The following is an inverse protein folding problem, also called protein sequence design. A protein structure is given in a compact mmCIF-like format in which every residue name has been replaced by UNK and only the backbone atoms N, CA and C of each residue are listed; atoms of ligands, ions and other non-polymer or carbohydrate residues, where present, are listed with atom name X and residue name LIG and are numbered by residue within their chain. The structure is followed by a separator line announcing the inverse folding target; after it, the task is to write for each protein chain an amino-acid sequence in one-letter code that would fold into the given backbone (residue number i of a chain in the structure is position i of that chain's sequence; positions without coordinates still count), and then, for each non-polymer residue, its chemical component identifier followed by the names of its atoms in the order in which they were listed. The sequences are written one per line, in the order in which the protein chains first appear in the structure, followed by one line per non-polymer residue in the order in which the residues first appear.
data_IF_677064503483
#
_entry.id   IF_677064503483
#
_cell.length_a   1.000
_cell.length_b   1.000
_cell.length_c   1.000
_cell.angle_alpha   90.00
_cell.angle_beta   90.00
_cell.angle_gamma   90.00
#
_symmetry.space_group_name_H-M   'P 1'
#
loop_
_entity.id
_entity.type
_entity.pdbx_description
1 polymer ?
#
# COMPACT_ATOMS: atom_id res chain seq x y z
N UNK A 1 -9.67 6.36 18.93
CA UNK A 1 -8.66 5.83 17.16
C UNK A 1 -7.42 5.86 18.21
N UNK A 2 -6.82 4.97 17.75
CA UNK A 2 -5.25 4.46 18.51
C UNK A 2 -4.16 5.50 17.40
N UNK A 3 -3.62 6.30 17.86
CA UNK A 3 -2.46 7.21 17.63
C UNK A 3 -1.47 7.08 18.37
N UNK A 4 -0.70 6.60 18.03
CA UNK A 4 0.68 6.50 18.23
C UNK A 4 2.14 7.35 18.14
N UNK A 5 2.52 8.78 18.71
CA UNK A 5 3.40 9.50 19.17
C UNK A 5 4.71 8.49 19.17
N UNK A 6 5.32 9.18 17.71
CA UNK A 6 6.49 8.77 17.51
C UNK A 6 7.62 10.28 17.52
N UNK A 7 8.79 9.77 16.78
CA UNK A 7 9.78 11.37 17.50
C UNK A 7 9.22 12.36 16.75
N UNK A 8 8.79 12.65 15.69
CA UNK A 8 8.60 14.21 15.13
C UNK A 8 7.12 14.07 14.39
N UNK A 9 6.43 12.79 14.27
CA UNK A 9 4.56 12.31 13.91
C UNK A 9 4.15 11.53 15.05
N UNK A 10 2.84 11.78 14.64
CA UNK A 10 1.70 11.19 15.37
C UNK A 10 0.86 10.34 13.63
N UNK A 11 1.08 9.26 14.37
CA UNK A 11 0.49 7.81 13.33
C UNK A 11 -0.85 7.66 13.67
N UNK A 12 -2.00 7.30 12.83
CA UNK A 12 -2.99 6.35 13.25
C UNK A 12 -2.85 5.16 12.89
N UNK A 13 -2.99 4.40 13.68
CA UNK A 13 -3.05 2.52 13.33
C UNK A 13 -4.56 1.82 13.86
N UNK A 14 -4.50 0.71 13.20
CA UNK A 14 -5.49 -0.19 13.34
C UNK A 14 -4.98 -1.77 13.51
N UNK A 15 -5.73 -2.76 14.60
CA UNK A 15 -5.04 -3.14 15.11
C UNK A 15 -5.59 -4.40 14.32
N UNK A 16 -5.00 -5.65 14.69
CA UNK A 16 -5.92 -7.05 14.15
C UNK A 16 -5.13 -8.35 14.49
N UNK A 17 -6.03 -9.36 14.99
CA UNK A 17 -5.43 -10.47 15.82
C UNK A 17 -3.95 -10.45 16.94
N UNK A 18 -3.29 -10.86 16.86
CA UNK A 18 -2.43 -11.22 18.08
C UNK A 18 -1.57 -12.27 17.87
N UNK A 19 -0.36 -12.62 19.47
CA UNK A 19 0.58 -13.03 18.47
C UNK A 19 2.15 -12.74 18.50
N UNK A 20 3.15 -13.15 17.91
CA UNK A 20 4.62 -12.75 17.60
C UNK A 20 4.72 -12.44 15.82
N UNK A 21 3.70 -12.61 15.25
CA UNK A 21 4.43 -13.17 13.85
C UNK A 21 3.48 -11.60 13.06
N UNK A 22 4.31 -10.75 13.14
CA UNK A 22 4.24 -9.56 12.90
C UNK A 22 3.92 -8.95 11.56
N UNK A 23 2.58 -8.44 11.06
CA UNK A 23 2.71 -8.02 9.50
C UNK A 23 2.44 -6.34 10.00
N UNK A 24 3.09 -5.54 9.27
CA UNK A 24 2.95 -3.95 9.01
C UNK A 24 2.34 -3.55 7.46
N UNK A 25 1.20 -2.92 7.49
CA UNK A 25 0.50 -2.64 6.19
C UNK A 25 0.79 -0.38 6.47
N UNK A 26 1.58 -0.06 5.46
CA UNK A 26 1.22 1.47 5.63
C UNK A 26 0.98 1.56 4.27
N UNK A 27 -0.47 2.51 4.41
CA UNK A 27 -1.43 3.17 3.11
C UNK A 27 -2.18 4.83 3.70
N UNK A 28 -1.77 4.78 2.17
CA UNK A 28 -2.57 6.21 2.42
C UNK A 28 -4.55 6.81 2.91
N UNK A 29 -4.86 5.44 2.58
CA UNK A 29 -5.97 5.34 2.70
C UNK A 29 -6.45 3.67 2.89
N UNK A 30 -7.44 2.91 4.08
CA UNK A 30 -7.58 1.77 4.15
C UNK A 30 -8.78 1.30 4.36
N UNK A 31 -9.29 0.58 3.58
CA UNK A 31 -10.35 -0.64 3.78
C UNK A 31 -10.38 -1.03 4.42
N UNK A 32 -9.46 -1.17 5.32
CA UNK A 32 -9.43 -2.16 6.70
C UNK A 32 -10.39 -3.50 6.72
N UNK A 33 -11.64 -3.23 6.82
CA UNK A 33 -12.60 -3.83 7.27
C UNK A 33 -12.49 -4.96 6.25
N UNK A 34 -12.37 -5.25 5.09
CA UNK A 34 -12.91 -6.01 3.84
C UNK A 34 -11.25 -5.89 2.68
N UNK A 35 -10.15 -5.67 3.94
CA UNK A 35 -9.01 -6.15 3.26
C UNK A 35 -8.79 -7.58 3.64
N UNK A 36 -7.39 -8.21 2.61
CA UNK A 36 -6.52 -9.34 3.00
C UNK A 36 -5.97 -9.09 4.16
N UNK A 37 -5.45 -8.48 4.85
CA UNK A 37 -4.83 -7.64 5.94
C UNK A 37 -5.40 -8.15 7.29
N UNK A 38 -6.79 -7.69 7.13
CA UNK A 38 -7.37 -8.58 8.48
C UNK A 38 -7.36 -9.86 8.15
N UNK A 39 -8.19 -10.37 6.52
CA UNK A 39 -7.86 -11.92 6.50
C UNK A 39 -6.61 -12.93 7.47
N UNK A 40 -5.73 -12.19 6.87
CA UNK A 40 -4.11 -13.19 7.35
C UNK A 40 -4.22 -13.01 8.82
N UNK A 41 -4.91 -11.40 9.56
CA UNK A 41 -4.71 -11.57 10.79
C UNK A 41 -5.66 -12.66 11.85
N UNK A 42 -7.01 -12.51 11.15
CA UNK A 42 -7.93 -13.07 12.08
C UNK A 42 -8.07 -14.82 11.60
N UNK A 43 -7.07 -15.33 10.66
CA UNK A 43 -7.48 -16.34 10.33
C UNK A 43 -5.95 -17.30 9.73
N UNK A 44 -5.10 -16.75 9.58
CA UNK A 44 -3.70 -16.84 9.53
C UNK A 44 -2.78 -16.70 10.66
N UNK A 45 -3.12 -16.42 11.64
CA UNK A 45 -2.13 -15.84 13.02
C UNK A 45 -1.22 -15.37 12.87
N UNK A 46 -1.81 -13.79 12.21
CA UNK A 46 -0.68 -12.55 12.62
C UNK A 46 -1.56 -11.70 13.14
N UNK A 47 -0.25 -10.80 13.89
CA UNK A 47 -0.51 -9.92 14.41
C UNK A 47 -0.45 -8.79 13.36
N UNK A 48 -1.40 -8.22 13.09
CA UNK A 48 -1.77 -7.27 11.97
C UNK A 48 -1.46 -5.43 12.77
N UNK A 49 -0.92 -4.65 12.04
CA UNK A 49 -0.69 -3.16 11.96
C UNK A 49 -1.10 -2.65 10.86
N UNK A 50 -2.25 -1.69 10.41
CA UNK A 50 -2.63 -0.68 9.38
C UNK A 50 -2.39 0.49 9.85
N UNK A 51 -1.02 1.17 9.28
CA UNK A 51 -0.68 2.82 9.91
C UNK A 51 -1.46 3.13 8.51
N UNK A 52 -1.90 4.75 9.03
CA UNK A 52 -1.84 5.73 7.95
C UNK A 52 -1.03 6.63 8.39
N UNK A 53 -0.60 6.57 6.65
CA UNK A 53 0.95 7.60 6.57
C UNK A 53 0.97 8.67 6.78
N UNK A 54 1.89 9.30 7.17
CA UNK A 54 1.98 11.27 7.33
C UNK A 54 1.28 11.50 6.48
N UNK A 55 0.68 13.25 6.45
CA UNK A 55 0.47 13.79 5.13
C UNK A 55 -1.02 13.10 4.74
N UNK A 56 -1.48 12.10 5.73
CA UNK A 56 -2.95 11.50 5.65
C UNK A 56 -4.16 11.26 6.82
N UNK A 57 -4.73 12.62 7.25
CA UNK A 57 -5.95 12.41 8.15
C UNK A 57 -6.24 10.91 8.58
N UNK A 58 -6.43 10.56 9.79
CA UNK A 58 -6.24 11.23 11.09
C UNK A 58 -4.58 11.21 11.68
N UNK A 59 -3.58 10.00 10.51
CA UNK A 59 -2.31 10.74 11.02
C UNK A 59 -2.32 12.49 11.01
N UNK A 60 -0.82 12.82 11.34
CA UNK A 60 -0.16 14.15 11.81
C UNK A 60 -0.50 14.52 9.75
N UNK A 61 -0.93 15.76 9.55
CA UNK A 61 -0.64 16.44 8.24
C UNK A 61 0.62 17.20 8.12
N UNK A 62 1.12 17.38 6.76
CA UNK A 62 2.02 17.82 6.65
C UNK A 62 1.96 18.45 5.32
N UNK A 63 2.55 20.09 5.51
CA UNK A 63 2.43 20.78 4.38
C UNK A 63 3.65 21.15 3.24
N UNK A 64 4.38 20.62 3.71
CA UNK A 64 5.49 20.58 2.78
C UNK A 64 5.94 19.53 2.29
N UNK A 65 6.60 19.77 1.16
CA UNK A 65 7.40 18.85 -0.11
C UNK A 65 8.42 18.21 0.52
N UNK A 66 8.44 16.98 0.64
CA UNK A 66 9.64 16.43 0.90
C UNK A 66 10.43 16.13 -0.16
N UNK A 67 9.92 16.42 -1.11
CA UNK A 67 10.83 16.00 -2.57
C UNK A 67 10.86 14.83 -2.82
N UNK A 68 11.65 14.16 -3.27
CA UNK A 68 12.56 12.94 -3.71
C UNK A 68 12.66 12.44 -2.26
N UNK A 69 12.19 12.66 -1.42
CA UNK A 69 12.75 12.03 0.27
C UNK A 69 11.23 11.32 0.63
N UNK A 70 9.76 11.38 0.02
CA UNK A 70 8.60 11.11 0.88
C UNK A 70 8.76 9.28 1.18
N UNK A 71 9.17 8.51 -0.38
CA UNK A 71 9.51 7.12 0.27
C UNK A 71 10.02 6.63 1.21
N UNK A 72 11.45 7.35 1.46
CA UNK A 72 12.36 6.88 2.42
C UNK A 72 11.84 7.85 3.98
N UNK A 73 10.82 8.51 3.90
CA UNK A 73 10.18 9.11 5.47
C UNK A 73 9.30 8.18 5.59
N UNK A 74 8.33 7.73 4.46
CA UNK A 74 7.64 7.11 4.93
C UNK A 74 8.13 5.23 5.75
N UNK A 75 8.79 4.33 4.77
CA UNK A 75 9.65 3.80 5.38
C UNK A 75 10.12 3.68 6.77
N UNK A 76 10.74 4.84 7.03
CA UNK A 76 11.27 5.08 8.14
C UNK A 76 10.22 5.55 9.29
N UNK A 77 9.02 6.08 8.72
CA UNK A 77 7.61 5.73 9.59
C UNK A 77 7.55 4.30 10.01
N UNK A 78 7.02 3.78 9.30
CA UNK A 78 7.38 2.06 9.75
C UNK A 78 7.49 1.35 10.53
N UNK A 79 9.29 2.02 10.80
CA UNK A 79 10.33 1.41 11.52
C UNK A 79 10.26 1.72 12.54
N UNK A 80 9.95 3.08 12.67
CA UNK A 80 9.92 3.99 13.84
C UNK A 80 8.30 3.76 14.91
N UNK A 81 7.43 2.71 13.75
CA UNK A 81 6.47 2.56 14.36
C UNK A 81 6.74 1.05 14.98
N UNK A 82 7.14 0.52 14.32
CA UNK A 82 7.75 -0.93 15.13
C UNK A 82 8.67 -1.09 16.14
N UNK A 83 9.55 0.03 16.05
CA UNK A 83 10.13 -0.05 17.33
C UNK A 83 9.35 0.44 18.42
N UNK A 84 8.80 1.57 18.32
CA UNK A 84 7.99 1.85 19.54
C UNK A 84 6.60 0.97 19.86
N UNK A 85 6.36 -0.14 19.09
CA UNK A 85 5.36 -1.21 19.58
C UNK A 85 6.18 -2.28 19.49
N UNK A 86 7.61 -2.73 19.65
CA UNK A 86 8.98 -3.25 20.36
C UNK A 86 8.76 -4.84 19.45
N UNK A 87 8.75 -4.25 18.25
CA UNK A 87 8.75 -5.23 16.62
C UNK A 87 10.03 -5.34 16.16
N UNK A 88 10.89 -6.18 16.75
CA UNK A 88 11.91 -6.27 15.83
C UNK A 88 11.95 -6.75 14.51
N UNK A 89 11.62 -7.65 14.31
CA UNK A 89 11.11 -8.43 12.74
C UNK A 89 9.67 -8.41 12.32
N UNK A 90 9.28 -7.98 11.46
CA UNK A 90 7.85 -7.95 10.71
C UNK A 90 7.68 -8.12 9.09
N UNK A 91 6.73 -9.08 9.04
CA UNK A 91 6.50 -8.98 7.42
C UNK A 91 5.78 -7.60 6.78
N UNK A 92 5.90 -7.26 5.56
CA UNK A 92 5.20 -6.30 5.41
C UNK A 92 4.24 -6.38 3.91
N UNK A 93 3.64 -5.56 3.70
CA UNK A 93 2.55 -5.48 2.96
C UNK A 93 2.20 -4.01 2.61
N UNK A 94 1.52 -4.04 1.46
CA UNK A 94 0.77 -2.80 0.97
C UNK A 94 0.50 -2.85 -0.55
N UNK A 95 -0.92 -2.14 -1.18
CA UNK A 95 -0.95 -2.44 -2.00
C UNK A 95 -0.81 -0.66 -2.79
N UNK A 96 -0.73 -0.66 -3.88
CA UNK A 96 -0.13 0.74 -4.75
C UNK A 96 0.97 1.29 -4.78
N UNK A 97 0.15 2.59 -3.72
CA UNK A 97 1.77 3.77 -2.92
C UNK A 97 1.90 2.91 -2.18
N UNK A 98 1.12 2.08 -0.94
CA UNK A 98 1.51 1.35 0.00
C UNK A 98 2.58 0.31 0.22
N UNK A 99 2.47 0.16 -1.28
CA UNK A 99 3.55 -1.62 -1.81
C UNK A 99 5.23 -0.29 -2.51
N UNK A 100 4.93 0.57 -3.04
CA UNK A 100 6.19 2.01 -3.18
C UNK A 100 6.65 1.49 -1.48
N UNK A 101 5.67 2.18 -1.03
CA UNK A 101 6.64 2.29 0.48
C UNK A 101 7.69 0.81 0.64
N UNK A 102 6.85 -0.66 0.67
CA UNK A 102 7.51 -1.39 0.74
C UNK A 102 8.87 -1.95 0.18
N UNK A 103 8.96 -1.39 -0.98
CA UNK A 103 10.30 -1.55 -2.18
C UNK A 103 11.32 -0.75 -1.63
N UNK A 104 11.10 0.65 -1.14
CA UNK A 104 12.17 1.12 -0.07
C UNK A 104 12.47 0.82 1.47
N UNK A 105 11.63 0.13 2.03
CA UNK A 105 12.06 -0.63 3.11
C UNK A 105 12.79 -1.92 2.94
N UNK A 106 12.33 -2.75 1.78
CA UNK A 106 13.58 -4.06 1.04
C UNK A 106 15.02 -2.99 1.30
N UNK A 107 14.82 -2.08 0.34
CA UNK A 107 16.20 -1.04 0.37
C UNK A 107 17.04 -1.17 1.73
N UNK A 108 16.05 -0.29 2.05
CA UNK A 108 16.68 0.77 3.29
C UNK A 108 17.01 0.41 4.71
N UNK A 109 15.90 -1.00 4.82
CA UNK A 109 16.00 -1.81 6.18
C UNK A 109 15.55 -2.96 5.72
N UNK A 110 16.21 -3.65 4.63
CA UNK A 110 16.01 -5.19 5.00
C UNK A 110 16.25 -5.96 6.17
N UNK A 111 16.84 -5.88 6.97
CA UNK A 111 17.25 -6.99 8.24
C UNK A 111 15.71 -6.23 9.11
N UNK A 112 15.29 -5.61 8.94
CA UNK A 112 13.49 -5.53 10.13
C UNK A 112 12.35 -6.83 8.91
N UNK A 113 12.50 -7.21 7.72
CA UNK A 113 11.94 -6.95 6.59
C UNK A 113 11.66 -9.28 7.12
N UNK A 114 10.78 -9.95 7.68
CA UNK A 114 11.07 -11.32 7.47
C UNK A 114 10.13 -11.72 5.69
N UNK A 115 9.44 -10.68 5.25
CA UNK A 115 8.77 -11.24 3.65
C UNK A 115 8.42 -10.07 3.35
N UNK A 116 7.90 -9.72 2.28
CA UNK A 116 7.16 -8.81 1.32
C UNK A 116 5.89 -8.98 0.74
N UNK A 117 4.75 -8.53 0.72
CA UNK A 117 3.37 -8.64 0.05
C UNK A 117 2.83 -7.43 -0.62
N UNK A 118 3.55 -7.36 -2.21
CA UNK A 118 3.50 -6.03 -2.81
C UNK A 118 1.94 -6.71 -3.90
N UNK A 119 0.97 -5.61 -3.18
CA UNK A 119 -0.49 -5.80 -4.24
C UNK A 119 -0.08 -4.54 -5.04
N UNK A 120 -0.44 -4.94 -6.45
CA UNK A 120 -0.64 -4.04 -7.56
C UNK A 120 -0.07 -3.31 -7.79
N UNK A 121 1.52 -3.38 -7.56
CA UNK A 121 2.90 -2.56 -7.44
C UNK A 121 4.02 -3.51 -8.14
N UNK A 122 4.57 -2.80 -9.34
CA UNK A 122 5.64 -3.14 -9.67
C UNK A 122 6.06 -1.89 -9.91
N UNK A 123 7.62 -0.91 -9.67
CA UNK A 123 7.72 0.59 -9.86
C UNK A 123 7.85 0.65 -10.96
N UNK A 124 7.30 1.94 -11.18
CA UNK A 124 7.01 2.84 -12.37
C UNK A 124 8.13 2.74 -13.60
N UNK A 125 8.10 2.80 -14.71
CA UNK A 125 8.76 2.90 -15.81
C UNK A 125 9.67 4.13 -15.71
N UNK A 126 10.61 4.15 -15.76
CA UNK A 126 11.88 5.24 -15.59
C UNK A 126 11.98 6.11 -17.37
N UNK A 127 10.44 7.09 -17.10
CA UNK A 127 10.62 7.97 -18.32
C UNK A 127 10.82 9.23 -18.23
N UNK A 128 11.37 9.72 -17.27
CA UNK A 128 11.83 11.34 -17.04
C UNK A 128 10.72 11.74 -16.12
N UNK A 129 9.76 11.19 -16.23
CA UNK A 129 8.71 11.79 -15.09
C UNK A 129 8.52 11.35 -13.99
N UNK A 130 8.88 11.99 -13.24
CA UNK A 130 8.94 12.54 -11.65
C UNK A 130 7.82 11.53 -10.52
N UNK A 131 6.58 12.01 -11.51
CA UNK A 131 4.95 11.60 -10.86
C UNK A 131 4.20 10.52 -12.05
N UNK A 132 3.52 10.09 -11.54
CA UNK A 132 2.65 8.55 -11.80
C UNK A 132 1.15 9.77 -12.54
N UNK A 133 0.72 8.91 -13.54
CA UNK A 133 0.23 9.82 -14.59
C UNK A 133 -1.56 10.17 -13.90
N UNK A 134 -1.66 8.82 -13.03
CA UNK A 134 -2.89 8.74 -11.93
C UNK A 134 -2.68 10.28 -11.09
N UNK A 135 -1.51 10.01 -10.04
CA UNK A 135 -1.06 11.06 -9.58
C UNK A 135 -0.97 12.30 -9.97
N UNK A 136 -0.45 12.60 -11.34
CA UNK A 136 -0.68 14.24 -11.54
C UNK A 136 -2.42 14.48 -12.19
N UNK A 137 -3.60 13.85 -12.41
CA UNK A 137 -4.88 14.14 -11.99
C UNK A 137 -5.33 14.63 -10.53
N UNK A 138 -4.85 14.23 -9.29
CA UNK A 138 -5.06 14.35 -8.22
C UNK A 138 -4.49 15.96 -8.21
N UNK A 139 -3.35 16.23 -8.04
CA UNK A 139 -2.59 17.18 -7.86
C UNK A 139 -3.28 18.20 -8.88
N UNK A 140 -3.52 18.02 -9.89
CA UNK A 140 -4.64 19.26 -10.58
C UNK A 140 -5.23 19.36 -10.17
N UNK A 141 -6.41 18.19 -10.17
CA UNK A 141 -7.86 18.48 -9.02
C UNK A 141 -7.59 19.42 -8.08
N UNK A 142 -6.59 19.26 -7.20
CA UNK A 142 -6.43 19.85 -5.96
C UNK A 142 -6.04 21.23 -6.36
N UNK A 143 -5.49 21.75 -6.97
CA UNK A 143 -5.30 23.55 -7.58
C UNK A 143 -6.04 24.20 -7.09
N UNK A 144 -7.68 23.96 -6.76
CA UNK A 144 -8.43 24.42 -6.54
C UNK A 144 -9.87 23.86 -6.12
N UNK A 145 -10.20 24.75 -5.14
CA UNK A 145 -11.52 23.97 -4.27
C UNK A 145 -12.76 23.72 -5.63
N UNK A 146 -12.12 24.23 -6.16
CA UNK A 146 -13.82 24.20 -7.36
C UNK A 146 -13.46 22.68 -8.33
N UNK A 147 -12.82 22.59 -8.73
CA UNK A 147 -11.80 21.19 -9.41
C UNK A 147 -11.59 20.33 -8.42
N UNK A 148 -11.29 20.36 -7.17
CA UNK A 148 -11.12 19.47 -6.26
C UNK A 148 -12.85 18.34 -5.69
N UNK A 149 -13.28 19.02 -5.92
CA UNK A 149 -14.83 18.90 -4.69
C UNK A 149 -15.03 17.82 -5.82
N UNK A 150 -15.48 17.90 -6.67
CA UNK A 150 -16.74 17.45 -7.83
C UNK A 150 -15.43 15.81 -8.65
N UNK A 151 -13.61 16.21 -8.35
CA UNK A 151 -12.70 14.82 -8.37
C UNK A 151 -12.84 14.35 -7.02
N UNK A 152 -12.92 14.91 -5.71
CA UNK A 152 -13.06 13.74 -4.68
C UNK A 152 -13.88 12.85 -4.76
N UNK A 153 -15.31 13.63 -4.87
CA UNK A 153 -16.47 12.68 -5.05
C UNK A 153 -16.54 11.37 -6.15
N UNK A 154 -16.25 11.64 -7.53
CA UNK A 154 -15.46 10.60 -8.44
C UNK A 154 -15.14 9.94 -8.05
N UNK A 155 -13.82 10.01 -7.35
CA UNK A 155 -12.85 8.94 -6.21
C UNK A 155 -13.58 8.27 -5.12
N UNK A 156 -14.33 8.79 -4.95
CA UNK A 156 -15.11 8.24 -3.68
C UNK A 156 -16.05 7.31 -4.16
N UNK A 157 -16.77 7.45 -5.27
CA UNK A 157 -17.78 6.84 -5.77
C UNK A 157 -16.86 5.77 -6.77
N UNK A 158 -15.94 5.81 -7.34
CA UNK A 158 -15.01 4.80 -8.19
C UNK A 158 -14.68 3.59 -7.36
N UNK A 159 -14.00 4.23 -5.75
CA UNK A 159 -13.27 3.09 -5.14
C UNK A 159 -14.73 2.59 -4.57
N UNK A 160 -15.05 3.36 -3.74
CA UNK A 160 -16.94 2.87 -3.28
C UNK A 160 -17.12 1.76 -3.89
N UNK A 161 -17.36 1.90 -5.31
CA UNK A 161 -18.16 0.94 -6.32
C UNK A 161 -17.93 -0.49 -5.75
N UNK A 162 -16.85 -1.05 -5.34
CA UNK A 162 -16.03 -2.27 -4.85
C UNK A 162 -16.72 -2.76 -3.76
N UNK A 163 -17.48 -2.04 -2.60
CA UNK A 163 -18.11 -2.22 -1.92
C UNK A 163 -19.37 -2.24 -1.47
N UNK A 164 -20.23 -1.51 -2.75
CA UNK A 164 -22.12 -2.18 -3.10
C UNK A 164 -21.84 -3.68 -2.73
N UNK A 165 -21.62 -4.30 -4.05
CA UNK A 165 -21.83 -5.90 -3.87
C UNK A 165 -22.02 -6.77 -2.83
N UNK A 166 -20.77 -6.07 -1.74
CA UNK A 166 -20.40 -6.82 -1.02
C UNK A 166 -21.69 -6.65 0.26
N UNK A 167 -22.37 -5.63 -0.16
CA UNK A 167 -23.03 -5.03 1.33
C UNK A 167 -24.33 -5.99 1.27
N UNK A 168 -24.24 -6.76 0.38
CA UNK A 168 -25.63 -7.62 0.01
C UNK A 168 -25.63 -9.25 1.03
N UNK A 169 -24.16 -9.56 1.13
CA UNK A 169 -23.96 -11.10 1.52
C UNK A 169 -23.74 -10.15 3.10
N UNK A 170 -24.48 -10.95 3.58
CA UNK A 170 -25.16 -10.94 5.39
C UNK A 170 -23.93 -11.07 6.47
N UNK A 171 -22.53 -11.81 5.71
CA UNK A 171 -21.26 -12.01 6.67
C UNK A 171 -20.71 -11.46 6.75
N UNK A 172 -20.42 -10.39 5.72
CA UNK A 172 -19.88 -9.19 5.99
C UNK A 172 -20.75 -8.02 5.01
N UNK A 173 -21.72 -8.00 4.97
CA UNK A 173 -22.60 -6.48 4.76
C UNK A 173 -21.84 -5.57 5.94
N UNK A 174 -21.63 -5.32 7.04
CA UNK A 174 -21.86 -4.11 8.21
C UNK A 174 -20.00 -3.96 7.92
N UNK A 175 -19.58 -4.71 7.51
CA UNK A 175 -17.66 -4.12 7.62
C UNK A 175 -17.53 -3.36 5.92
N UNK A 176 -17.82 -3.76 4.74
CA UNK A 176 -18.55 -3.50 3.68
C UNK A 176 -19.50 -2.17 3.76
N UNK A 177 -20.16 -1.97 4.44
CA UNK A 177 -20.89 -0.57 4.93
C UNK A 177 -19.41 0.55 6.05
N UNK A 178 -19.00 0.06 6.22
CA UNK A 178 -18.18 0.89 7.29
C UNK A 178 -16.93 0.92 6.36
N UNK A 179 -16.40 0.20 5.24
CA UNK A 179 -15.55 0.31 4.48
C UNK A 179 -15.75 1.71 3.11
N UNK A 180 -17.08 1.23 2.95
CA UNK A 180 -17.72 2.09 1.91
C UNK A 180 -17.73 3.65 2.55
N UNK A 181 -17.98 4.13 3.99
CA UNK A 181 -18.02 5.02 4.67
C UNK A 181 -16.99 5.67 5.05
N UNK A 182 -15.87 4.61 5.15
CA UNK A 182 -14.29 4.81 5.48
C UNK A 182 -13.55 5.70 3.26
N UNK A 183 -14.07 5.06 2.48
CA UNK A 183 -13.65 5.66 1.17
C UNK A 183 -14.03 7.29 1.20
N UNK A 184 -15.74 6.90 1.27
CA UNK A 184 -16.51 8.64 1.01
C UNK A 184 -15.72 9.33 1.72
N UNK A 185 -15.28 9.40 3.24
CA UNK A 185 -14.62 9.97 4.23
C UNK A 185 -13.55 10.76 3.87
N UNK A 186 -12.61 9.05 3.62
CA UNK A 186 -11.51 9.61 3.48
C UNK A 186 -11.21 10.77 2.17
N UNK A 187 -12.17 10.62 0.78
CA UNK A 187 -11.92 11.48 0.17
C UNK A 187 -12.67 12.60 0.04
N UNK A 188 -13.83 12.94 0.67
CA UNK A 188 -14.34 14.37 1.30
C UNK A 188 -13.92 15.18 2.04
N UNK A 189 -13.35 14.34 2.85
CA UNK A 189 -12.51 15.23 4.05
C UNK A 189 -10.85 15.74 4.00
N UNK A 190 -10.46 14.82 2.52
CA UNK A 190 -8.93 15.39 2.13
C UNK A 190 -8.90 16.84 1.83
N UNK A 191 -8.00 17.25 2.74
CA UNK A 191 -7.52 18.52 2.23
C UNK A 191 -6.66 18.95 1.00
N UNK A 192 -7.43 19.68 -0.48
CA UNK A 192 -6.88 19.66 -1.33
C UNK A 192 -4.83 19.95 -1.37
N UNK A 193 -4.60 20.30 -0.06
CA UNK A 193 -3.29 20.44 0.32
C UNK A 193 -2.40 19.59 -0.03
N UNK A 194 -2.91 18.65 0.82
CA UNK A 194 -2.63 16.98 0.83
C UNK A 194 -2.32 16.03 -0.05
N UNK A 195 -3.35 16.66 -1.04
CA UNK A 195 -2.81 16.31 -2.85
C UNK A 195 -1.93 16.90 -3.08
N UNK A 196 -1.76 17.50 -3.33
CA UNK A 196 -0.16 18.69 -3.78
C UNK A 196 0.59 17.86 -3.15
N UNK A 197 1.45 17.84 -1.86
CA UNK A 197 2.41 17.44 -1.44
C UNK A 197 2.07 16.18 -1.66
N UNK A 198 1.76 15.26 -3.25
CA UNK A 198 2.20 14.36 -3.19
C UNK A 198 3.58 13.38 -4.48
N UNK A 199 3.64 12.33 -3.97
CA UNK A 199 4.87 11.47 -4.52
C UNK A 199 5.37 11.45 -5.56
N UNK A 200 6.66 11.32 -5.99
CA UNK A 200 7.35 10.65 -7.07
C UNK A 200 7.03 9.45 -7.26
N UNK A 201 6.95 9.03 -8.51
CA UNK A 201 7.48 7.50 -8.33
C UNK A 201 8.44 6.70 -7.17
N UNK A 202 8.30 5.61 -7.00
CA UNK A 202 8.97 5.08 -6.09
C UNK A 202 10.55 5.24 -7.14
N UNK A 203 11.61 5.18 -6.11
CA UNK A 203 13.14 5.33 -6.43
C UNK A 203 13.25 6.32 -7.31
N UNK A 204 12.48 7.44 -6.69
CA UNK A 204 12.90 8.51 -7.85
C UNK A 204 14.23 9.27 -8.47
N UNK A 205 15.52 9.17 -7.55
CA UNK A 205 16.76 9.35 -8.35
C UNK A 205 16.96 8.14 -9.11
N UNK A 206 16.48 6.87 -9.27
CA UNK A 206 17.02 6.45 -10.07
C UNK A 206 16.86 6.45 -11.62
N UNK A 207 17.57 7.01 -12.24
CA UNK A 207 17.08 7.44 -13.66
C UNK A 207 16.89 6.64 -15.09
N UNK A 208 17.08 5.67 -15.40
CA UNK A 208 16.59 4.54 -15.95
C UNK A 208 16.41 3.19 -15.62
N UNK A 209 15.92 2.08 -16.53
CA UNK A 209 15.48 1.20 -16.48
C UNK A 209 16.47 0.09 -16.04
N UNK A 210 17.93 -0.08 -17.01
CA UNK A 210 19.07 -0.88 -16.49
C UNK A 210 19.33 -0.31 -15.05
N UNK A 211 19.03 0.74 -14.80
CA UNK A 211 19.99 0.83 -12.69
C UNK A 211 18.63 0.67 -12.34
N UNK A 212 17.13 0.58 -12.22
CA UNK A 212 16.60 0.09 -11.95
C UNK A 212 16.39 -1.67 -11.63
N UNK A 213 17.11 -1.98 -12.49
CA UNK A 213 17.14 -3.08 -12.24
C UNK A 213 18.32 -3.74 -11.43
N UNK A 214 19.29 -3.02 -11.39
CA UNK A 214 20.58 -2.96 -10.78
C UNK A 214 20.09 -3.06 -9.04
N UNK A 215 19.10 -1.60 -9.05
CA UNK A 215 18.83 -1.45 -7.66
C UNK A 215 18.05 -2.95 -7.24
N UNK A 216 16.74 -2.86 -7.85
CA UNK A 216 15.88 -4.25 -7.17
C UNK A 216 16.36 -5.49 -7.62
N UNK A 217 17.52 -5.81 -8.22
CA UNK A 217 18.83 -7.32 -8.11
C UNK A 217 19.34 -6.80 -5.99
N UNK A 218 19.54 -6.06 -6.09
CA UNK A 218 20.58 -5.63 -4.53
C UNK A 218 19.26 -6.16 -3.49
N UNK A 219 18.04 -6.43 -3.71
CA UNK A 219 16.89 -6.44 -2.92
C UNK A 219 16.98 -8.24 -2.56
N UNK A 220 17.22 -8.35 -1.27
CA UNK A 220 17.17 -10.43 -0.45
C UNK A 220 15.41 -10.12 0.03
N UNK A 221 15.22 -9.57 0.32
CA UNK A 221 14.10 -9.73 0.68
C UNK A 221 12.85 -10.48 -0.08
N UNK A 222 12.35 -11.83 0.76
CA UNK A 222 11.48 -12.82 -0.05
C UNK A 222 10.19 -12.18 -0.03
N UNK A 223 9.54 -12.11 -1.83
CA UNK A 223 8.98 -10.68 -2.25
C UNK A 223 7.87 -11.89 -3.13
N UNK A 224 6.80 -11.17 -2.73
CA UNK A 224 5.35 -12.12 -3.66
C UNK A 224 4.83 -10.74 -3.64
N UNK A 225 4.84 -10.88 -5.47
CA UNK A 225 4.10 -9.63 -6.23
C UNK A 225 2.20 -10.43 -6.20
N UNK A 226 1.42 -9.66 -6.44
CA UNK A 226 0.12 -9.73 -6.71
C UNK A 226 -0.42 -8.80 -7.45
N UNK A 227 -1.26 -9.02 -9.14
CA UNK A 227 -1.25 -8.31 -9.84
C UNK A 227 -2.35 -8.59 -10.27
N UNK A 228 -3.08 -7.97 -11.01
CA UNK A 228 -4.54 -8.03 -12.03
C UNK A 228 -3.88 -7.85 -13.78
N UNK A 229 -4.55 -8.57 -14.62
CA UNK A 229 -4.11 -8.51 -16.17
C UNK A 229 -4.60 -7.07 -16.40
N UNK A 230 -5.78 -6.89 -15.72
CA UNK A 230 -6.72 -5.77 -16.16
C UNK A 230 -6.42 -4.07 -15.47
N UNK A 231 -5.32 -4.48 -14.71
CA UNK A 231 -4.45 -2.93 -14.16
C UNK A 231 -4.05 -2.52 -15.34
N UNK A 232 -4.10 -0.98 -15.39
CA UNK A 232 -3.67 -0.40 -16.13
C UNK A 232 -3.07 0.81 -15.91
N UNK A 233 -2.54 0.71 -14.08
CA UNK A 233 -2.13 1.60 -13.49
C UNK A 233 -1.00 0.79 -12.93
N UNK A 234 -0.94 -0.20 -12.42
CA UNK A 234 0.29 -0.99 -12.42
C UNK A 234 0.43 -2.55 -13.03
N UNK A 235 0.62 -2.71 -14.63
CA UNK A 235 0.16 -3.49 -15.21
C UNK A 235 1.22 -4.56 -14.91
N UNK A 236 0.70 -5.81 -15.73
CA UNK A 236 1.22 -6.91 -15.81
C UNK A 236 2.73 -6.72 -16.54
N UNK A 237 3.06 -6.10 -17.19
CA UNK A 237 4.76 -5.53 -17.81
C UNK A 237 5.61 -4.88 -16.73
N UNK A 238 4.70 -4.45 -15.94
CA UNK A 238 5.58 -3.26 -14.88
C UNK A 238 6.03 -4.41 -13.89
N UNK A 239 5.67 -5.51 -13.23
CA UNK A 239 5.20 -6.50 -12.72
C UNK A 239 6.06 -8.04 -12.99
N UNK A 240 6.17 -8.22 -14.37
CA UNK A 240 6.69 -8.85 -14.69
C UNK A 240 8.23 -8.58 -15.20
N UNK A 241 8.39 -7.53 -15.58
CA UNK A 241 9.68 -6.42 -15.18
C UNK A 241 10.58 -6.34 -14.12
N UNK A 242 9.71 -6.29 -13.25
CA UNK A 242 10.46 -6.22 -11.19
C UNK A 242 10.52 -7.78 -10.92
N UNK A 243 9.62 -8.30 -11.49
CA UNK A 243 9.91 -10.37 -11.09
C UNK A 243 11.54 -10.46 -11.62
N UNK A 244 11.95 -10.36 -12.79
CA UNK A 244 12.86 -10.53 -13.55
C UNK A 244 14.18 -9.66 -12.76
N UNK A 245 14.08 -8.66 -12.19
CA UNK A 245 15.16 -7.97 -11.35
C UNK A 245 15.46 -8.66 -10.25
N UNK A 246 14.34 -9.38 -9.36
CA UNK A 246 14.45 -9.54 -8.10
C UNK A 246 14.91 -11.22 -8.32
N UNK A 247 15.70 -11.01 -6.78
CA UNK A 247 16.39 -12.71 -6.56
C UNK A 247 15.42 -13.47 -6.32
N UNK A 248 14.87 -13.32 -5.11
CA UNK A 248 13.52 -14.20 -4.53
C UNK A 248 12.46 -13.59 -4.37
N UNK A 249 11.62 -14.19 -5.57
CA UNK A 249 10.73 -13.38 -6.10
C UNK A 249 9.38 -14.37 -6.52
N UNK A 250 7.98 -14.19 -6.55
CA UNK A 250 6.53 -15.29 -6.90
C UNK A 250 5.83 -13.78 -7.21
N UNK A 251 5.21 -14.02 -8.22
CA UNK A 251 4.55 -13.40 -9.07
C UNK A 251 3.24 -13.86 -9.53
N UNK A 252 2.09 -13.65 -8.72
CA UNK A 252 0.91 -14.09 -8.87
C UNK A 252 -0.24 -12.67 -10.23
N UNK A 253 -0.68 -13.29 -11.42
CA UNK A 253 -1.60 -12.40 -11.69
C UNK A 253 -3.00 -13.33 -11.93
N UNK A 254 -3.76 -12.27 -11.32
CA UNK A 254 -5.79 -12.64 -11.80
C UNK A 254 -5.88 -12.12 -12.94
N UNK A 255 -7.23 -13.02 -13.54
CA UNK A 255 -7.19 -12.74 -15.03
C UNK A 255 -8.61 -11.51 -15.12
N UNK A 256 -8.22 -10.72 -15.65
CA UNK A 256 -9.55 -9.53 -15.62
C UNK A 256 -9.72 -8.74 -13.98
N UNK A 257 -8.65 -8.92 -13.68
CA UNK A 257 -9.40 -7.98 -12.00
C UNK A 257 -8.47 -6.59 -12.82
N UNK A 258 -9.17 -5.43 -12.41
CA UNK A 258 -8.50 -4.61 -12.30
C UNK A 258 -7.93 -4.00 -10.95
N UNK A 259 -6.82 -2.74 -11.05
CA UNK A 259 -6.12 -2.17 -9.73
C UNK A 259 -6.68 -1.65 -8.43
N UNK A 260 -8.17 -1.42 -8.76
CA UNK A 260 -9.05 -1.08 -7.25
C UNK A 260 -9.23 -1.92 -6.88
N UNK A 261 -10.09 -3.34 -7.64
CA UNK A 261 -10.80 -4.64 -7.10
C UNK A 261 -9.60 -5.77 -6.99
N UNK A 262 -8.56 -5.61 -7.03
CA UNK A 262 -7.27 -6.32 -6.58
C UNK A 262 -7.26 -6.63 -5.26
N UNK A 263 -7.21 -5.79 -4.40
CA UNK A 263 -7.02 -6.25 -2.54
C UNK A 263 -8.53 -6.59 -2.42
N UNK A 264 -9.35 -6.51 -2.48
CA UNK A 264 -11.02 -6.32 -2.17
C UNK A 264 -11.49 -7.60 -2.77
N UNK A 265 -11.51 -7.83 -4.08
CA UNK A 265 -11.97 -9.21 -4.64
C UNK A 265 -11.17 -10.08 -4.73
N UNK A 266 -9.83 -9.98 -4.85
CA UNK A 266 -9.11 -11.24 -4.40
C UNK A 266 -8.42 -11.58 -3.06
N UNK A 267 -9.08 -10.85 -2.10
CA UNK A 267 -9.11 -11.02 -0.60
C UNK A 267 -8.74 -12.53 -0.28
N UNK A 268 -9.32 -14.12 -0.54
CA UNK A 268 -9.42 -14.78 -0.37
C UNK A 268 -8.23 -15.86 -0.99
N UNK A 269 -7.80 -14.88 -2.23
CA UNK A 269 -6.80 -15.90 -3.25
C UNK A 269 -5.66 -15.03 -3.12
N UNK A 270 -5.48 -14.41 -2.17
CA UNK A 270 -4.62 -13.09 -2.06
C UNK A 270 -3.87 -13.98 -0.63
N UNK A 271 -4.61 -14.51 0.38
CA UNK A 271 -4.62 -15.32 1.73
C UNK A 271 -3.69 -16.29 1.14
N UNK A 272 -4.34 -17.32 0.31
CA UNK A 272 -4.06 -18.60 -0.20
C UNK A 272 -3.01 -18.45 -0.83
N UNK A 273 -2.34 -17.12 -1.61
CA UNK A 273 -1.08 -17.69 -2.31
C UNK A 273 -0.35 -16.74 -1.59
N UNK A 274 0.04 -16.40 -0.16
CA UNK A 274 0.39 -15.34 0.24
C UNK A 274 1.02 -16.63 1.69
N UNK A 275 0.24 -17.22 1.96
CA UNK A 275 0.49 -18.89 2.83
C UNK A 275 1.02 -19.66 1.94
N UNK A 276 0.95 -19.94 1.05
CA UNK A 276 1.46 -20.42 0.17
C UNK A 276 2.84 -20.77 -0.21
N UNK A 277 3.09 -19.09 -0.71
CA UNK A 277 4.34 -18.45 -0.42
C UNK A 277 5.69 -19.16 1.05
N UNK A 278 4.78 -18.48 1.79
CA UNK A 278 5.27 -18.09 3.21
C UNK A 278 5.84 -19.59 3.63
N UNK A 279 5.43 -20.26 3.28
CA UNK A 279 5.15 -21.76 3.59
C UNK A 279 6.53 -22.33 2.52
N UNK A 280 6.32 -22.19 1.27
CA UNK A 280 7.48 -22.65 0.39
C UNK A 280 8.83 -22.47 0.63
N UNK A 281 9.18 -20.59 1.49
CA UNK A 281 10.05 -20.51 1.99
C UNK A 281 10.52 -20.75 3.37
N UNK A 282 9.72 -21.50 4.44
CA UNK A 282 9.94 -21.55 5.18
C UNK A 282 9.70 -20.19 7.01
N UNK A 283 8.92 -19.12 5.87
CA UNK A 283 8.90 -18.03 6.57
C UNK A 283 8.05 -18.08 7.82
N UNK A 284 6.99 -19.23 8.22
CA UNK A 284 6.15 -19.34 8.96
C UNK A 284 6.05 -20.86 9.28
#
# INVERSE_FOLDING_TARGET
MPIIKLKDVELYYEEFGSGDRYLIQAQQFVNSYVYYTKDLAEKCGFHAYIIRIRGYAPSALVYEDLGDDWYDVWAQDVVDFADAMGIDKFFYTGHSHGAGIGWHLCMNHPDRLRGFFASGSGPHMKDGKATGAARMMTIEAAKSRETWVPYAEKQAAYVGKAFIPMQEDPTISEDAKKAYEQTVEFWTNMPPESALLNPRKPFPRVPTEETLAEVLGTIHVPTIMLGGTADTISGPELMVRTLRALKDSKLVLYHGVDHVDLPIKMKDEYVGDIMAFCNERGLI
#
